data_IF_688147574038
#
_entry.id   IF_688147574038
#
_cell.length_a   1.000
_cell.length_b   1.000
_cell.length_c   1.000
_cell.angle_alpha   90.00
_cell.angle_beta   90.00
_cell.angle_gamma   90.00
#
_symmetry.space_group_name_H-M   'P 1'
#
loop_
_entity.id
_entity.type
_entity.pdbx_description
1 polymer ?
#
# COMPACT_ATOMS: atom_id res chain seq x y z
N UNK A 1 6.23 -18.36 8.16
CA UNK A 1 6.24 -17.45 8.73
C UNK A 1 5.08 -16.89 8.99
N UNK A 2 5.23 -15.61 10.30
CA UNK A 2 3.86 -15.02 10.65
C UNK A 2 3.45 -13.63 9.93
N UNK A 3 2.59 -13.58 9.17
CA UNK A 3 2.09 -11.87 9.03
C UNK A 3 2.23 -11.02 9.78
N UNK A 4 2.32 -9.65 9.06
CA UNK A 4 2.28 -8.14 9.72
C UNK A 4 0.97 -8.39 10.98
N UNK A 5 0.37 -8.60 10.53
CA UNK A 5 -1.10 -8.54 11.19
C UNK A 5 -1.02 -9.43 12.13
N UNK A 6 -0.88 -10.54 11.91
CA UNK A 6 -0.97 -11.85 12.70
C UNK A 6 -0.11 -11.57 14.36
N UNK A 7 1.48 -11.22 13.70
CA UNK A 7 2.53 -10.66 15.17
C UNK A 7 1.97 -9.26 15.65
N UNK A 8 1.44 -8.37 15.32
CA UNK A 8 1.32 -7.00 15.90
C UNK A 8 -0.16 -6.90 16.35
N UNK A 9 -1.20 -8.17 16.27
CA UNK A 9 -2.51 -8.13 16.42
C UNK A 9 -3.07 -6.83 16.93
N UNK A 10 -2.89 -7.16 18.15
CA UNK A 10 -3.15 -6.19 19.89
C UNK A 10 -2.40 -4.83 19.31
N UNK A 11 -2.12 -4.33 18.45
CA UNK A 11 -1.80 -2.78 18.05
C UNK A 11 -2.92 -2.40 16.92
N UNK A 12 -3.64 -3.36 15.85
CA UNK A 12 -3.82 -3.11 14.79
C UNK A 12 -5.26 -2.82 15.12
N UNK A 13 -6.11 -2.10 14.29
CA UNK A 13 -7.30 -2.49 14.59
C UNK A 13 -8.45 -3.00 13.56
N UNK A 14 -8.13 -4.67 14.15
CA UNK A 14 -8.50 -5.87 14.09
C UNK A 14 -9.12 -6.71 14.68
N UNK A 15 -10.19 -7.31 14.64
CA UNK A 15 -10.91 -8.07 15.32
C UNK A 15 -10.15 -9.97 14.84
N UNK A 16 -10.63 -10.91 15.94
CA UNK A 16 -10.32 -12.65 15.46
C UNK A 16 -11.09 -12.86 14.47
N UNK A 17 -12.15 -11.99 14.08
CA UNK A 17 -12.83 -12.77 12.88
C UNK A 17 -12.45 -11.42 10.93
N UNK A 18 -11.35 -10.55 11.42
CA UNK A 18 -10.69 -9.73 10.24
C UNK A 18 -10.20 -10.35 9.56
N UNK A 19 -10.97 -11.14 7.91
CA UNK A 19 -9.79 -11.97 7.15
C UNK A 19 -8.53 -11.20 7.20
N UNK A 20 -7.31 -12.05 6.96
CA UNK A 20 -6.10 -11.51 6.73
C UNK A 20 -5.22 -12.31 5.11
N UNK A 21 -5.35 -10.53 4.63
CA UNK A 21 -4.99 -10.55 3.65
C UNK A 21 -3.64 -10.14 3.52
N UNK A 22 -2.28 -10.99 3.48
CA UNK A 22 -1.15 -10.91 3.31
C UNK A 22 -0.15 -11.36 2.27
N UNK A 23 0.66 -10.77 2.04
CA UNK A 23 1.80 -10.96 1.03
C UNK A 23 3.04 -11.38 1.64
N UNK A 24 3.17 -12.03 2.77
CA UNK A 24 4.25 -12.13 4.14
C UNK A 24 4.99 -10.70 4.30
N UNK A 25 5.17 -9.65 4.46
CA UNK A 25 5.20 -7.55 4.69
C UNK A 25 5.94 -8.10 5.45
N UNK A 26 6.32 -6.70 5.93
CA UNK A 26 7.30 -6.39 7.17
C UNK A 26 8.52 -7.58 7.30
N UNK A 27 8.91 -7.74 8.84
CA UNK A 27 10.34 -7.98 9.19
C UNK A 27 11.18 -8.17 8.36
N UNK A 28 11.47 -7.02 7.71
CA UNK A 28 12.58 -6.13 6.76
C UNK A 28 13.63 -6.54 7.19
N UNK A 29 14.83 -6.14 6.69
CA UNK A 29 16.31 -6.27 7.48
C UNK A 29 16.16 -5.20 7.89
N UNK A 30 17.09 -5.26 9.43
CA UNK A 30 17.93 -3.85 9.77
C UNK A 30 19.42 -4.23 9.49
N UNK A 31 19.54 -3.49 8.71
CA UNK A 31 21.50 -3.16 8.29
C UNK A 31 22.45 -1.82 8.95
N UNK A 32 23.13 -2.50 9.28
CA UNK A 32 23.83 -2.15 10.33
C UNK A 32 25.19 -1.82 9.05
N UNK A 33 25.23 -0.12 9.00
CA UNK A 33 26.10 0.32 7.76
C UNK A 33 27.44 1.24 7.91
N UNK A 34 28.64 0.84 9.36
CA UNK A 34 29.65 1.03 9.27
C UNK A 34 30.39 1.99 8.31
N UNK A 35 29.99 1.79 7.19
CA UNK A 35 31.01 2.24 6.04
C UNK A 35 30.37 3.83 5.84
N UNK A 36 29.28 3.92 5.92
CA UNK A 36 28.27 4.87 5.91
C UNK A 36 28.72 5.76 6.93
N UNK A 37 28.27 5.39 8.33
CA UNK A 37 28.87 5.74 9.50
C UNK A 37 29.94 7.14 9.55
N UNK A 38 31.19 6.02 8.73
CA UNK A 38 32.27 6.54 8.68
C UNK A 38 32.38 7.80 7.70
N UNK A 39 31.71 7.70 6.75
CA UNK A 39 31.87 8.16 5.41
C UNK A 39 31.34 9.70 5.88
N UNK A 40 30.42 9.75 6.67
CA UNK A 40 29.80 11.45 6.98
C UNK A 40 29.34 11.44 8.58
N UNK A 41 31.21 10.78 9.27
CA UNK A 41 31.60 10.92 10.36
C UNK A 41 30.71 11.28 11.47
N UNK A 42 29.58 10.03 11.51
CA UNK A 42 28.82 9.84 12.47
C UNK A 42 29.42 8.93 13.25
N UNK A 43 29.10 9.63 14.69
CA UNK A 43 30.06 9.15 15.76
C UNK A 43 29.64 7.75 16.12
N UNK A 44 28.21 7.21 16.28
CA UNK A 44 27.48 6.18 16.46
C UNK A 44 27.17 5.30 15.22
N UNK A 45 26.58 4.20 16.22
CA UNK A 45 25.92 3.09 15.35
C UNK A 45 24.98 3.29 14.26
N UNK A 46 24.80 3.57 12.97
CA UNK A 46 23.91 3.80 11.58
C UNK A 46 23.38 2.30 11.43
N UNK A 47 21.82 2.13 11.30
CA UNK A 47 21.27 1.58 10.49
C UNK A 47 20.22 1.61 9.58
N UNK A 48 20.05 0.54 8.38
CA UNK A 48 19.40 1.01 7.98
C UNK A 48 17.89 0.21 7.66
N UNK A 49 16.89 0.85 7.63
CA UNK A 49 15.65 -0.04 7.71
C UNK A 49 15.60 -0.45 6.30
N UNK A 50 15.19 -1.45 5.44
CA UNK A 50 15.46 -2.03 4.43
C UNK A 50 14.31 -2.66 4.29
N UNK A 51 12.87 -0.96 3.84
CA UNK A 51 11.43 -1.74 3.80
C UNK A 51 11.17 -1.80 1.90
N UNK A 52 12.62 -1.90 1.30
CA UNK A 52 12.37 -2.10 -0.42
C UNK A 52 12.53 -4.11 -0.29
N UNK A 53 12.74 -4.32 0.72
CA UNK A 53 13.02 -6.06 1.03
C UNK A 53 10.97 -6.42 1.08
N UNK A 54 10.19 -5.44 1.14
CA UNK A 54 8.41 -6.02 1.00
C UNK A 54 8.37 -6.41 -0.66
N UNK A 55 7.16 -7.09 -0.19
CA UNK A 55 6.75 -7.55 -1.70
C UNK A 55 6.57 -7.38 -3.13
N UNK A 56 5.96 -5.68 -2.83
CA UNK A 56 5.89 -4.70 -3.83
C UNK A 56 7.30 -3.94 -3.97
N UNK A 57 8.59 -4.40 -3.17
CA UNK A 57 9.65 -3.15 -3.22
C UNK A 57 8.90 -1.84 -2.46
N UNK A 58 8.48 -2.24 -1.70
CA UNK A 58 7.82 -0.73 -0.59
C UNK A 58 7.62 -0.34 0.60
N UNK A 59 7.55 0.26 1.30
CA UNK A 59 6.74 0.19 2.87
C UNK A 59 5.82 0.36 2.81
N UNK A 60 4.69 0.62 1.34
CA UNK A 60 3.23 0.94 1.46
C UNK A 60 2.71 -0.26 1.59
N UNK A 61 3.46 -1.64 1.50
CA UNK A 61 3.05 -2.82 2.16
C UNK A 61 2.03 -2.95 3.23
N UNK A 62 2.97 -2.55 4.29
CA UNK A 62 2.69 -2.68 6.04
C UNK A 62 1.50 -2.35 5.86
N UNK A 63 1.03 -1.12 5.21
CA UNK A 63 -0.43 -0.12 5.32
C UNK A 63 -1.30 -1.01 4.27
N UNK A 64 -1.46 -1.59 3.54
CA UNK A 64 -1.92 -2.07 2.38
C UNK A 64 -2.63 -3.22 2.81
N UNK A 65 -1.68 -4.25 3.50
CA UNK A 65 -2.09 -5.44 3.97
C UNK A 65 -3.50 -4.84 5.49
N UNK A 66 -3.24 -3.77 5.77
CA UNK A 66 -4.55 -4.09 7.03
C UNK A 66 -5.25 -3.10 6.05
N UNK A 67 -5.28 -2.24 5.41
CA UNK A 67 -6.21 -1.56 4.79
C UNK A 67 -7.41 -2.70 3.87
N UNK A 68 -6.36 -3.23 3.06
CA UNK A 68 -7.63 -4.29 2.37
C UNK A 68 -7.71 -5.29 2.75
N UNK A 69 -7.32 -6.02 3.99
CA UNK A 69 -7.75 -7.01 5.15
C UNK A 69 -9.14 -6.15 5.86
N UNK A 70 -9.21 -4.84 6.21
CA UNK A 70 -10.66 -4.53 6.50
C UNK A 70 -11.30 -4.06 5.24
N UNK A 71 -10.91 -3.56 4.20
CA UNK A 71 -11.90 -3.70 3.05
C UNK A 71 -13.04 -5.23 2.77
N UNK A 72 -11.62 -6.49 2.63
CA UNK A 72 -12.57 -7.57 2.90
C UNK A 72 -13.48 -7.69 3.85
N UNK A 73 -13.24 -7.22 4.93
CA UNK A 73 -13.91 -7.71 6.29
C UNK A 73 -15.34 -6.99 6.21
N UNK A 74 -15.10 -5.24 5.87
CA UNK A 74 -16.34 -4.66 5.26
C UNK A 74 -16.99 -4.95 3.71
N UNK A 75 -16.58 -5.97 3.21
CA UNK A 75 -17.12 -6.99 1.79
C UNK A 75 -17.48 -5.88 1.05
N UNK A 76 -16.58 -4.67 0.59
CA UNK A 76 -16.47 -3.85 -0.17
C UNK A 76 -16.47 -4.74 -1.58
N UNK A 77 -16.43 -4.29 -2.96
CA UNK A 77 -16.29 -4.51 -4.27
C UNK A 77 -15.14 -4.39 -4.92
N UNK A 78 -14.70 -3.35 -4.36
CA UNK A 78 -13.18 -2.81 -5.01
C UNK A 78 -12.42 -1.81 -4.23
N UNK A 79 -10.89 -2.12 -4.21
CA UNK A 79 -10.13 -1.05 -3.43
C UNK A 79 -10.36 -0.11 -4.92
N UNK A 80 -9.83 1.19 -4.44
CA UNK A 80 -9.74 2.68 -5.48
C UNK A 80 -8.34 3.80 -4.62
N UNK A 81 -7.49 3.90 -5.45
CA UNK A 81 -6.43 4.66 -5.23
C UNK A 81 -5.94 5.67 -6.32
N UNK A 82 -5.61 7.30 -6.45
CA UNK A 82 -4.84 8.02 -7.11
C UNK A 82 -3.77 7.60 -7.03
N UNK A 83 -2.83 7.13 -7.84
CA UNK A 83 -1.22 7.51 -7.81
C UNK A 83 -0.67 6.74 -8.86
N UNK A 84 0.16 7.02 -8.88
CA UNK A 84 0.96 6.74 -10.26
C UNK A 84 2.61 5.79 -9.44
N UNK A 85 2.56 5.46 -8.88
CA UNK A 85 3.55 4.43 -8.27
C UNK A 85 3.09 3.70 -7.20
N UNK A 86 4.29 3.31 -5.63
CA UNK A 86 4.20 2.25 -5.00
C UNK A 86 2.72 2.09 -4.41
N UNK A 87 2.41 3.46 -3.96
CA UNK A 87 0.61 3.32 -3.15
C UNK A 87 0.30 2.37 -4.47
N UNK A 88 -0.01 2.35 -5.33
CA UNK A 88 -0.86 1.63 -6.68
C UNK A 88 -0.51 0.46 -6.89
N UNK A 89 0.92 0.01 -7.24
CA UNK A 89 1.69 -1.41 -7.09
C UNK A 89 0.69 -1.90 -5.90
N UNK A 90 1.65 -1.65 -4.64
CA UNK A 90 0.64 -2.15 -3.36
C UNK A 90 -0.96 -2.23 -3.58
N UNK A 91 -1.41 -1.54 -3.78
CA UNK A 91 -2.61 -2.04 -3.98
C UNK A 91 -3.61 -3.03 -4.62
N UNK A 92 -3.21 -2.86 -5.51
CA UNK A 92 -2.82 -3.99 -6.69
C UNK A 92 -2.43 -5.03 -6.42
N UNK A 93 -1.45 -5.49 -6.00
CA UNK A 93 -1.18 -7.08 -5.78
C UNK A 93 -1.96 -7.10 -4.13
N UNK A 94 -2.29 -6.49 -3.29
CA UNK A 94 -3.02 -7.08 -2.46
C UNK A 94 -4.67 -6.69 -2.68
N UNK A 95 -4.44 -6.39 -3.42
CA UNK A 95 -6.44 -6.52 -4.12
C UNK A 95 -6.51 -7.73 -4.98
N UNK A 96 -5.49 -8.04 -5.87
CA UNK A 96 -5.67 -9.02 -6.61
C UNK A 96 -5.41 -10.61 -5.40
N UNK A 97 -4.40 -10.45 -4.50
CA UNK A 97 -4.20 -11.75 -3.23
C UNK A 97 -5.76 -11.76 -2.39
N UNK A 98 -6.78 -10.23 -2.55
CA UNK A 98 -7.88 -10.60 -1.93
C UNK A 98 -8.79 -11.07 -2.69
N UNK A 99 -8.12 -11.17 -3.82
CA UNK A 99 -9.67 -11.69 -5.05
C UNK A 99 -10.54 -9.98 -5.39
N UNK A 100 -10.11 -9.14 -4.91
CA UNK A 100 -10.57 -7.52 -4.71
C UNK A 100 -10.68 -7.15 -6.56
N UNK A 101 -11.52 -6.32 -6.75
CA UNK A 101 -11.10 -5.27 -8.04
C UNK A 101 -9.93 -4.38 -7.62
N UNK A 102 -9.53 -3.73 -8.05
CA UNK A 102 -7.84 -2.68 -7.91
C UNK A 102 -8.55 -1.44 -9.46
N UNK A 103 -8.88 -0.38 -8.12
CA UNK A 103 -9.32 1.11 -9.32
C UNK A 103 -8.26 1.69 -9.26
N UNK A 104 -7.64 2.03 -10.09
CA UNK A 104 -6.27 3.26 -10.33
C UNK A 104 -6.31 4.33 -10.78
N UNK A 105 -6.63 5.47 -10.60
CA UNK A 105 -7.17 6.52 -11.29
C UNK A 105 -5.47 7.91 -11.48
N UNK A 106 -5.11 8.40 -12.22
CA UNK A 106 -4.04 8.79 -12.76
C UNK A 106 -4.26 9.76 -13.73
N UNK A 107 -3.59 10.95 -13.49
CA UNK A 107 -3.50 11.84 -14.01
C UNK A 107 -2.76 11.91 -15.78
N UNK A 108 -3.48 12.26 -17.08
CA UNK A 108 -3.52 11.96 -17.85
C UNK A 108 -1.97 12.57 -18.57
N UNK A 109 -0.97 11.86 -18.98
CA UNK A 109 0.47 12.11 -19.39
C UNK A 109 1.03 11.99 -18.00
N UNK A 110 0.92 11.79 -16.73
CA UNK A 110 1.84 11.29 -15.70
C UNK A 110 2.39 10.04 -15.54
N UNK A 111 2.41 9.24 -16.89
CA UNK A 111 2.10 7.64 -17.02
C UNK A 111 3.61 7.22 -17.15
N UNK A 112 4.38 7.18 -16.29
CA UNK A 112 5.83 6.71 -16.51
C UNK A 112 5.35 5.11 -16.79
N UNK A 113 5.90 4.36 -17.96
CA UNK A 113 5.28 2.81 -18.26
C UNK A 113 6.55 2.38 -17.12
N UNK A 114 7.38 2.58 -16.65
CA UNK A 114 8.41 1.25 -14.90
C UNK A 114 7.58 1.50 -14.21
N UNK A 115 6.65 2.43 -13.80
CA UNK A 115 6.09 2.12 -12.25
C UNK A 115 4.53 1.76 -12.50
N UNK A 116 4.03 1.82 -13.60
CA UNK A 116 2.73 0.57 -13.87
C UNK A 116 2.83 -0.68 -14.27
N UNK A 117 4.01 -0.57 -14.60
CA UNK A 117 4.10 -2.37 -14.32
C UNK A 117 3.55 -3.34 -13.58
N UNK A 118 3.68 -2.62 -12.52
CA UNK A 118 3.18 -3.79 -11.60
C UNK A 118 2.08 -3.43 -10.97
N UNK A 119 1.27 -2.39 -11.70
CA UNK A 119 -0.26 -2.59 -11.54
C UNK A 119 -0.88 -2.98 -12.58
N UNK A 120 -0.64 -2.72 -13.63
CA UNK A 120 -0.86 -3.45 -14.93
C UNK A 120 -0.87 -5.16 -14.41
N UNK A 121 0.61 -5.89 -14.66
CA UNK A 121 0.56 -7.36 -13.76
C UNK A 121 -0.47 -7.62 -13.18
N UNK A 122 -0.84 -6.71 -11.82
CA UNK A 122 -1.70 -7.44 -10.77
C UNK A 122 -2.65 -7.25 -11.00
N UNK A 123 -2.99 -6.83 -12.48
CA UNK A 123 -4.61 -6.55 -13.00
C UNK A 123 -5.31 -5.40 -12.86
N UNK A 124 -5.18 -4.18 -12.30
CA UNK A 124 -5.51 -3.74 -11.83
C UNK A 124 -6.66 -2.37 -13.22
N UNK A 125 -7.54 -1.63 -12.77
CA UNK A 125 -8.00 -1.31 -14.04
C UNK A 125 -7.44 0.20 -13.93
N UNK A 126 -6.93 0.55 -14.49
CA UNK A 126 -6.34 1.61 -14.49
C UNK A 126 -7.27 2.89 -15.43
N UNK A 127 -7.65 4.18 -14.99
CA UNK A 127 -8.31 4.86 -14.98
C UNK A 127 -7.79 6.25 -15.44
N UNK A 128 -7.44 6.98 -16.88
CA UNK A 128 -6.61 7.92 -17.16
C UNK A 128 -8.01 9.17 -16.79
N UNK A 129 -7.37 10.53 -16.02
CA UNK A 129 -8.31 11.43 -15.98
C UNK A 129 -7.61 12.57 -16.59
N UNK A 130 -8.40 13.33 -17.40
CA UNK A 130 -7.72 14.17 -17.98
C UNK A 130 -7.87 16.00 -16.74
N UNK A 131 -7.27 15.56 -15.75
CA UNK A 131 -6.79 16.79 -14.77
C UNK A 131 -5.79 16.09 -13.97
N UNK A 132 -5.70 17.03 -12.71
CA UNK A 132 -4.41 16.93 -11.86
C UNK A 132 -4.89 16.04 -11.00
N UNK A 133 -3.61 15.89 -9.76
CA UNK A 133 -3.61 14.80 -8.60
C UNK A 133 -5.03 15.39 -8.04
N UNK A 134 -5.17 15.88 -7.11
CA UNK A 134 -5.91 16.81 -6.41
C UNK A 134 -7.47 16.72 -6.51
N UNK A 135 -7.80 16.74 -8.23
CA UNK A 135 -9.18 16.21 -8.53
C UNK A 135 -9.31 15.06 -8.62
N UNK A 136 -8.75 14.21 -9.19
CA UNK A 136 -8.52 12.73 -9.03
C UNK A 136 -8.69 12.32 -7.79
N UNK A 137 -7.98 12.95 -6.42
CA UNK A 137 -8.80 12.46 -5.63
C UNK A 137 -9.82 12.96 -4.95
N UNK A 138 -10.31 13.79 -5.50
CA UNK A 138 -11.94 14.55 -4.80
C UNK A 138 -12.79 13.63 -5.73
N UNK A 139 -12.40 13.38 -6.86
CA UNK A 139 -13.43 12.41 -7.53
C UNK A 139 -13.38 10.97 -7.17
N UNK A 140 -12.18 10.21 -6.82
CA UNK A 140 -12.22 9.09 -5.89
C UNK A 140 -13.29 9.02 -4.89
N UNK A 141 -12.93 10.59 -3.98
CA UNK A 141 -14.10 10.37 -2.52
C UNK A 141 -15.34 10.93 -2.96
N UNK A 142 -15.69 10.96 -3.86
CA UNK A 142 -16.78 11.58 -4.63
C UNK A 142 -17.62 10.04 -5.05
N UNK A 143 -16.90 8.91 -5.74
CA UNK A 143 -17.32 7.72 -5.87
C UNK A 143 -16.97 6.44 -4.75
N UNK A 144 -16.19 6.52 -3.44
CA UNK A 144 -16.42 5.91 -2.18
C UNK A 144 -17.54 6.37 -1.34
N UNK A 145 -18.22 7.65 -1.54
CA UNK A 145 -19.48 7.59 -1.17
C UNK A 145 -20.82 7.39 -1.85
N UNK A 146 -20.41 6.98 -2.93
CA UNK A 146 -21.78 6.66 -4.23
C UNK A 146 -21.53 5.06 -3.66
N UNK A 147 -20.56 4.64 -4.35
CA UNK A 147 -20.00 3.31 -4.44
C UNK A 147 -19.76 2.52 -3.19
N UNK A 148 -20.10 1.31 -3.22
CA UNK A 148 -19.33 0.54 -1.59
C UNK A 148 -17.61 -0.27 -1.71
N UNK A 149 -17.15 1.31 -2.34
CA UNK A 149 -15.97 0.92 -2.43
C UNK A 149 -15.05 0.99 -1.14
N UNK A 150 -13.54 1.07 -1.53
CA UNK A 150 -12.82 1.72 -0.47
C UNK A 150 -11.19 2.22 -0.82
N UNK A 151 -11.42 3.59 -0.38
CA UNK A 151 -10.19 4.47 -0.48
C UNK A 151 -8.98 3.65 0.33
N UNK A 152 -8.14 3.57 -0.45
CA UNK A 152 -6.46 3.07 0.03
C UNK A 152 -5.18 4.02 -0.25
N UNK A 153 -5.45 5.44 -0.50
CA UNK A 153 -4.74 6.29 -0.30
C UNK A 153 -4.27 6.30 1.23
N UNK A 154 -3.44 7.48 1.19
CA UNK A 154 -2.92 7.65 2.83
C UNK A 154 -3.26 8.22 3.69
N UNK A 155 -4.66 8.53 3.46
CA UNK A 155 -5.72 9.45 3.99
C UNK A 155 -6.31 8.05 4.83
N UNK A 156 -6.76 7.15 4.36
CA UNK A 156 -6.75 5.32 5.06
C UNK A 156 -6.29 5.59 6.17
N UNK A 157 -7.12 5.97 7.32
CA UNK A 157 -6.28 5.14 8.85
C UNK A 157 -5.53 4.30 9.04
N UNK A 158 -6.56 2.94 8.54
CA UNK A 158 -5.84 1.77 8.51
C UNK A 158 -4.26 1.38 8.04
N UNK A 159 -3.92 2.45 6.67
CA UNK A 159 -2.74 2.53 6.24
C UNK A 159 -1.57 2.84 6.71
N UNK A 160 -2.25 3.70 8.12
CA UNK A 160 -1.41 4.22 9.05
C UNK A 160 -1.00 3.49 10.31
N UNK A 161 -1.96 3.10 10.43
CA UNK A 161 -2.25 1.89 11.47
C UNK A 161 -0.77 0.62 10.94
N UNK A 162 -1.18 0.16 10.09
CA UNK A 162 -0.28 -0.80 9.69
C UNK A 162 1.65 -0.30 9.21
N UNK A 163 1.49 0.63 9.26
CA UNK A 163 2.97 1.69 9.06
C UNK A 163 3.76 1.78 10.01
N UNK A 164 3.24 1.96 11.18
CA UNK A 164 3.53 2.22 12.63
C UNK A 164 4.29 0.84 13.32
#
# INVERSE_FOLDING_TARGET
>A
MVSLIEKYRDFLPVSKNTPIVSLQEGNTPLLEAPRLAQAINFPGELYLKYDGANPTGSFKDRGMTVAVSKAVEDKVQAVICASTGNTSASAAAYASRAGLKCIVLIPEGAIASGKLAQVIIAGAKIVPIKDNFDKALTLVREIVEKYHLRLVNSLNPHRIEGQK
#
